data_IF_585573631761
#
_entry.id   IF_585573631761
#
_cell.length_a   1.000
_cell.length_b   1.000
_cell.length_c   1.000
_cell.angle_alpha   90.00
_cell.angle_beta   90.00
_cell.angle_gamma   90.00
#
_symmetry.space_group_name_H-M   'P 1'
#
loop_
_entity.id
_entity.type
_entity.pdbx_description
1 polymer ?
#
# COMPACT_ATOMS: atom_id res chain seq x y z
N UNK A 1 39.50 32.59 20.54
CA UNK A 1 38.17 31.84 21.55
C UNK A 1 37.41 33.14 21.23
N UNK A 2 36.35 32.73 21.08
CA UNK A 2 35.27 31.85 19.88
C UNK A 2 34.28 33.60 19.43
N UNK A 3 34.44 33.37 17.99
CA UNK A 3 33.19 34.20 17.28
C UNK A 3 31.83 33.31 17.20
N UNK A 4 30.72 34.20 18.32
CA UNK A 4 29.67 34.54 17.91
C UNK A 4 29.43 34.45 16.58
N UNK A 5 28.67 33.37 15.35
CA UNK A 5 28.11 34.27 14.37
C UNK A 5 26.64 34.15 14.77
N UNK A 6 26.49 35.57 14.12
CA UNK A 6 24.87 35.58 14.08
C UNK A 6 24.03 35.11 12.31
N UNK A 7 23.52 34.17 13.06
CA UNK A 7 22.85 33.13 12.08
C UNK A 7 21.50 34.28 11.94
N UNK A 8 21.60 35.08 11.44
CA UNK A 8 20.35 35.44 10.94
C UNK A 8 19.05 34.48 10.02
N UNK A 9 17.68 34.58 10.43
CA UNK A 9 16.91 34.08 10.29
C UNK A 9 16.30 34.26 8.31
N UNK A 10 16.15 33.35 8.04
CA UNK A 10 15.84 32.97 7.04
C UNK A 10 14.66 31.72 6.50
N UNK A 11 13.73 32.26 7.59
CA UNK A 11 12.25 31.05 7.31
C UNK A 11 11.25 31.78 6.68
N UNK A 12 11.75 31.67 5.35
CA UNK A 12 10.04 31.85 4.28
C UNK A 12 10.45 31.81 3.19
N UNK A 13 9.45 31.35 2.84
CA UNK A 13 9.38 30.96 1.19
C UNK A 13 10.22 29.76 0.29
N UNK A 14 9.69 28.54 0.77
CA UNK A 14 10.32 27.24 0.63
C UNK A 14 9.23 27.30 -0.91
N UNK A 15 9.13 26.81 -2.25
CA UNK A 15 8.35 26.82 -2.88
C UNK A 15 7.37 25.22 -3.17
N UNK A 16 6.62 25.90 -2.83
CA UNK A 16 5.58 24.12 -3.02
C UNK A 16 5.80 22.71 -4.15
N UNK A 17 6.38 23.36 -5.09
CA UNK A 17 6.54 22.22 -6.32
C UNK A 17 7.70 21.52 -6.55
N UNK A 18 8.73 21.81 -5.49
CA UNK A 18 9.75 20.56 -5.09
C UNK A 18 9.39 19.32 -4.70
N UNK A 19 8.40 19.15 -3.60
CA UNK A 19 8.03 18.03 -3.17
C UNK A 19 7.08 17.38 -4.09
N UNK A 20 6.45 17.54 -4.83
CA UNK A 20 5.28 16.69 -5.90
C UNK A 20 6.68 15.97 -7.19
N UNK A 21 8.06 16.58 -6.91
CA UNK A 21 8.99 15.78 -8.17
C UNK A 21 9.99 14.40 -7.76
N UNK A 22 9.68 14.17 -5.89
CA UNK A 22 10.26 13.27 -5.70
C UNK A 22 9.42 12.12 -5.76
N UNK A 23 7.75 12.24 -5.69
CA UNK A 23 6.72 11.03 -5.37
C UNK A 23 6.60 10.69 -7.33
N UNK A 24 7.20 11.53 -7.69
CA UNK A 24 7.03 10.98 -9.68
C UNK A 24 8.11 9.72 -10.15
N UNK A 25 9.25 10.66 -9.49
CA UNK A 25 10.50 10.08 -9.46
C UNK A 25 10.33 8.30 -9.14
N UNK A 26 9.74 8.11 -7.73
CA UNK A 26 9.92 6.83 -7.30
C UNK A 26 8.61 5.74 -8.09
N UNK A 27 7.60 6.39 -8.64
CA UNK A 27 6.46 5.56 -9.18
C UNK A 27 7.19 4.90 -10.32
N UNK A 28 8.19 5.92 -11.55
CA UNK A 28 9.06 5.22 -12.28
C UNK A 28 9.65 3.76 -11.98
N UNK A 29 10.92 4.09 -10.81
CA UNK A 29 11.77 3.23 -10.45
C UNK A 29 11.14 1.77 -10.14
N UNK A 30 9.52 2.01 -9.49
CA UNK A 30 8.66 0.85 -9.47
C UNK A 30 8.48 0.37 -10.34
N UNK A 31 8.22 0.97 -11.70
CA UNK A 31 7.72 0.48 -13.07
C UNK A 31 8.84 -0.55 -13.80
N UNK A 32 10.17 -0.04 -13.29
CA UNK A 32 11.31 -0.44 -14.38
C UNK A 32 11.85 -1.87 -13.11
N UNK A 33 11.69 -1.89 -11.99
CA UNK A 33 12.10 -3.58 -11.81
C UNK A 33 13.54 -3.63 -11.26
N UNK A 34 13.99 -2.71 -10.38
CA UNK A 34 14.75 -2.49 -10.08
C UNK A 34 15.00 -2.63 -8.52
N UNK A 35 13.80 -2.77 -7.62
CA UNK A 35 13.38 -3.28 -6.28
C UNK A 35 13.76 -4.65 -5.66
N UNK A 36 14.88 -4.90 -5.40
CA UNK A 36 14.92 -6.14 -5.22
C UNK A 36 13.66 -6.65 -3.73
N UNK A 37 13.03 -7.61 -4.46
CA UNK A 37 11.61 -7.94 -3.53
C UNK A 37 12.35 -8.75 -1.88
N UNK A 38 12.10 -7.51 -0.56
CA UNK A 38 12.23 -8.27 0.64
C UNK A 38 11.69 -9.61 0.89
N UNK A 39 12.19 -10.76 0.89
CA UNK A 39 10.77 -11.95 1.30
C UNK A 39 9.82 -10.83 2.06
N UNK A 40 8.41 -11.65 1.62
CA UNK A 40 7.77 -11.25 2.40
C UNK A 40 7.95 -12.60 3.86
N UNK A 41 7.61 -12.14 5.15
CA UNK A 41 8.02 -12.91 5.72
C UNK A 41 6.34 -13.36 6.88
N UNK A 42 5.34 -12.69 6.03
CA UNK A 42 4.41 -13.23 6.96
C UNK A 42 3.14 -13.93 5.77
N UNK A 43 3.03 -15.57 6.19
CA UNK A 43 2.27 -16.32 5.10
C UNK A 43 0.75 -15.17 5.20
N UNK A 44 -0.27 -15.37 3.85
CA UNK A 44 -1.31 -14.57 3.93
C UNK A 44 -2.46 -15.21 4.49
N UNK A 45 -2.92 -14.49 5.47
CA UNK A 45 -4.05 -14.95 6.35
C UNK A 45 -4.68 -13.91 7.23
N UNK A 46 -5.37 -12.72 6.87
CA UNK A 46 -5.65 -11.65 7.84
C UNK A 46 -6.49 -12.43 9.21
N UNK A 47 -5.48 -11.91 10.86
CA UNK A 47 -6.18 -12.29 12.01
C UNK A 47 -7.73 -11.49 11.84
N UNK A 48 -8.47 -12.65 12.60
CA UNK A 48 -10.10 -11.92 13.23
C UNK A 48 -10.07 -10.99 13.30
N UNK A 49 -9.05 -10.42 14.25
CA UNK A 49 -8.90 -8.85 14.95
C UNK A 49 -7.29 -8.57 14.91
N UNK A 50 -7.37 -7.24 14.95
CA UNK A 50 -5.91 -6.41 15.27
C UNK A 50 -6.22 -5.85 16.29
N UNK A 51 -4.89 -5.67 16.55
CA UNK A 51 -4.23 -4.38 17.92
C UNK A 51 -3.82 -3.84 17.38
N UNK A 52 -3.99 -2.57 17.68
CA UNK A 52 -3.33 -1.37 17.28
C UNK A 52 -2.65 -0.50 18.47
N UNK A 53 -1.67 0.22 18.08
CA UNK A 53 -0.72 1.00 18.97
C UNK A 53 -1.13 2.31 18.49
N UNK A 54 -2.45 3.55 18.74
CA UNK A 54 -2.42 4.15 18.77
C UNK A 54 -1.87 5.67 19.50
N UNK A 55 -0.76 5.05 20.15
CA UNK A 55 0.41 6.36 21.16
C UNK A 55 0.70 7.30 19.99
N UNK A 56 0.54 8.49 20.46
CA UNK A 56 1.31 9.63 19.87
C UNK A 56 0.09 10.51 19.15
N UNK A 57 -1.44 9.61 18.26
CA UNK A 57 -2.07 10.08 17.37
C UNK A 57 -2.87 11.16 18.20
N UNK A 58 -3.28 12.27 17.08
CA UNK A 58 -4.28 13.01 17.68
C UNK A 58 -5.51 12.15 17.90
N UNK A 59 -6.32 12.98 18.75
CA UNK A 59 -8.00 12.62 18.82
C UNK A 59 -8.57 12.19 17.76
N UNK A 60 -8.47 12.99 16.47
CA UNK A 60 -8.80 12.69 15.23
C UNK A 60 -7.93 12.06 14.33
N UNK A 61 -7.06 12.11 14.29
CA UNK A 61 -6.87 10.28 13.08
C UNK A 61 -6.62 9.51 13.77
N UNK A 62 -6.56 8.87 15.09
CA UNK A 62 -7.16 7.72 15.63
C UNK A 62 -8.75 7.54 15.50
N UNK A 63 -9.40 8.23 15.02
CA UNK A 63 -10.71 8.36 14.80
C UNK A 63 -11.07 8.13 13.38
N UNK A 64 -9.79 8.41 12.59
CA UNK A 64 -9.61 8.42 11.16
C UNK A 64 -9.20 7.03 10.56
N UNK A 65 -8.48 6.72 11.21
CA UNK A 65 -7.50 5.36 10.94
C UNK A 65 -8.60 3.87 11.64
N UNK A 66 -9.24 4.86 12.54
CA UNK A 66 -9.92 3.19 13.22
C UNK A 66 -10.86 2.75 11.78
N UNK A 67 -11.35 4.35 11.48
CA UNK A 67 -12.26 4.21 10.28
C UNK A 67 -11.92 3.60 9.27
N UNK A 68 -11.19 4.03 8.74
CA UNK A 68 -10.12 3.47 7.39
C UNK A 68 -9.75 2.32 7.59
N UNK A 69 -9.25 1.85 8.05
CA UNK A 69 -8.95 0.30 8.68
C UNK A 69 -9.65 -0.53 8.56
N UNK A 70 -10.92 -0.34 9.05
CA UNK A 70 -11.84 -1.13 9.59
C UNK A 70 -13.18 -1.42 8.62
N UNK A 71 -12.83 -0.44 7.23
CA UNK A 71 -13.56 -0.31 6.21
C UNK A 71 -12.82 -1.21 5.37
N UNK A 72 -11.68 -0.54 4.94
CA UNK A 72 -10.48 -1.97 4.51
C UNK A 72 -10.16 -3.16 4.58
N UNK A 73 -10.24 -3.55 6.04
CA UNK A 73 -10.25 -4.99 6.21
C UNK A 73 -11.73 -5.41 6.11
N UNK A 74 -12.66 -5.21 6.19
CA UNK A 74 -14.34 -5.58 5.82
C UNK A 74 -14.20 -5.51 4.27
N UNK A 75 -13.52 -4.56 3.56
CA UNK A 75 -13.61 -4.48 2.02
C UNK A 75 -12.45 -5.71 1.23
N UNK A 76 -11.37 -5.83 1.84
CA UNK A 76 -10.34 -6.96 1.61
C UNK A 76 -11.16 -8.52 2.12
N UNK A 77 -11.86 -8.68 3.26
CA UNK A 77 -12.40 -10.02 3.67
C UNK A 77 -13.42 -10.03 2.63
N UNK A 78 -14.49 -9.14 2.44
CA UNK A 78 -15.78 -9.41 1.56
C UNK A 78 -14.81 -9.62 -0.35
N UNK A 79 -13.97 -9.08 -0.62
CA UNK A 79 -13.01 -9.66 -1.90
C UNK A 79 -12.20 -10.76 -1.53
N UNK A 80 -11.95 -11.17 -0.70
CA UNK A 80 -10.89 -12.97 -0.47
C UNK A 80 -12.54 -13.59 -0.39
N UNK A 81 -13.85 -13.38 -0.19
CA UNK A 81 -14.63 -14.01 0.20
C UNK A 81 -14.92 -14.21 -1.68
N UNK A 82 -15.02 -13.21 -2.08
CA UNK A 82 -16.03 -13.29 -3.33
C UNK A 82 -14.88 -14.35 -4.86
N UNK A 83 -13.87 -13.38 -4.39
CA UNK A 83 -12.60 -14.06 -5.40
C UNK A 83 -12.69 -15.57 -5.12
N UNK A 84 -12.58 -15.71 -4.46
CA UNK A 84 -12.48 -17.53 -4.04
C UNK A 84 -13.58 -18.33 -4.52
N UNK A 85 -14.96 -17.29 -4.83
CA UNK A 85 -15.60 -18.41 -4.35
C UNK A 85 -16.22 -18.46 -6.67
N UNK A 86 -14.67 -17.59 -7.27
CA UNK A 86 -15.01 -17.89 -8.68
C UNK A 86 -13.52 -18.17 -9.29
N UNK A 87 -12.99 -18.99 -9.78
CA UNK A 87 -12.32 -20.16 -9.73
C UNK A 87 -11.08 -19.22 -11.24
N UNK A 88 -11.78 -18.39 -12.02
CA UNK A 88 -11.07 -17.48 -12.76
C UNK A 88 -9.82 -16.47 -11.99
N UNK A 89 -11.26 -15.32 -11.06
CA UNK A 89 -11.09 -14.60 -10.33
C UNK A 89 -9.79 -15.05 -9.25
N UNK A 90 -9.96 -16.23 -8.61
CA UNK A 90 -9.08 -16.52 -7.56
C UNK A 90 -7.76 -17.26 -8.40
N UNK A 91 -7.60 -17.68 -9.60
CA UNK A 91 -5.99 -17.88 -10.52
C UNK A 91 -5.53 -16.28 -10.70
N UNK A 92 -6.35 -15.12 -10.87
CA UNK A 92 -5.92 -13.89 -11.23
C UNK A 92 -5.47 -13.57 -9.54
N UNK A 93 -6.12 -13.60 -8.78
CA UNK A 93 -5.72 -12.97 -7.38
C UNK A 93 -4.42 -13.63 -6.83
N UNK A 94 -4.22 -15.50 -6.85
CA UNK A 94 -3.52 -15.83 -6.86
C UNK A 94 -1.76 -15.61 -7.41
N UNK A 95 -2.08 -15.19 -8.90
CA UNK A 95 -1.36 -15.19 -9.54
C UNK A 95 -0.44 -13.74 -9.17
N UNK A 96 -1.10 -12.44 -8.70
CA UNK A 96 -0.99 -11.18 -8.37
C UNK A 96 -0.52 -11.48 -6.74
N UNK A 97 -1.06 -12.17 -6.53
CA UNK A 97 -0.54 -12.41 -4.79
C UNK A 97 -1.13 -10.96 -4.02
N UNK A 98 -2.79 -11.48 -4.36
CA UNK A 98 -3.63 -10.39 -3.84
C UNK A 98 -3.65 -10.13 -2.08
N UNK A 99 -4.14 -11.27 -1.85
CA UNK A 99 -4.20 -11.93 -0.15
C UNK A 99 -3.12 -11.22 0.47
N UNK A 100 -1.83 -12.21 0.04
CA UNK A 100 -0.78 -11.41 0.50
C UNK A 100 -0.23 -10.05 0.68
N UNK A 101 0.03 -9.41 -0.37
CA UNK A 101 0.03 -7.69 -0.45
C UNK A 101 -0.88 -7.21 0.24
N UNK A 102 -2.30 -7.57 0.11
CA UNK A 102 -3.37 -6.53 1.19
C UNK A 102 -3.02 -7.20 3.03
N UNK A 103 -2.92 -8.44 2.84
CA UNK A 103 -2.71 -8.56 4.74
C UNK A 103 -1.47 -8.19 4.80
N UNK A 104 -0.23 -7.98 4.31
CA UNK A 104 0.78 -7.27 4.74
C UNK A 104 1.11 -5.40 4.96
N UNK A 105 -0.12 -5.13 3.88
CA UNK A 105 -0.70 -3.77 3.88
C UNK A 105 -1.32 -3.75 5.60
N UNK A 106 -2.30 -4.31 5.54
CA UNK A 106 -3.08 -4.08 7.01
C UNK A 106 -2.06 -4.27 8.21
N UNK A 107 -1.19 -5.68 8.15
CA UNK A 107 0.06 -5.51 9.55
C UNK A 107 0.43 -4.79 9.28
N UNK A 108 1.42 -3.56 8.32
CA UNK A 108 1.86 -2.67 8.74
C UNK A 108 1.63 -1.19 9.63
N UNK A 109 -0.50 -1.37 8.83
CA UNK A 109 -1.19 -0.18 9.49
C UNK A 109 -1.52 -0.60 10.84
N UNK A 110 -1.66 -2.02 11.32
CA UNK A 110 -1.86 -2.19 12.49
C UNK A 110 -1.02 -1.74 13.09
N UNK A 111 0.72 -2.39 12.84
CA UNK A 111 1.67 -1.92 14.16
C UNK A 111 1.77 -0.40 14.02
N UNK A 112 2.02 0.31 12.97
CA UNK A 112 2.26 1.42 12.59
C UNK A 112 0.89 2.44 12.00
N UNK A 113 0.57 2.87 12.47
CA UNK A 113 -1.10 3.51 12.54
C UNK A 113 -0.52 5.01 11.39
N UNK A 114 0.58 6.00 12.14
CA UNK A 114 0.99 6.88 11.21
C UNK A 114 1.31 6.95 10.28
N UNK A 115 1.74 5.80 9.70
CA UNK A 115 1.54 5.56 7.96
C UNK A 115 0.28 5.59 7.00
N UNK A 116 -0.99 5.78 8.09
CA UNK A 116 -1.77 5.47 7.31
C UNK A 116 -1.94 6.43 6.15
N UNK A 117 -1.32 7.81 5.89
CA UNK A 117 -0.84 9.01 4.82
C UNK A 117 -0.38 8.25 3.64
N UNK A 118 0.45 6.83 3.67
CA UNK A 118 1.02 6.65 3.20
C UNK A 118 0.28 5.51 1.88
N UNK A 119 -1.11 4.76 2.51
CA UNK A 119 -1.48 4.26 2.23
C UNK A 119 -2.64 4.40 2.05
N UNK A 120 -2.73 5.65 1.86
CA UNK A 120 -4.44 6.94 1.13
C UNK A 120 -4.66 5.90 0.11
N UNK A 121 -4.34 6.48 -0.42
CA UNK A 121 -4.44 5.47 -2.16
C UNK A 121 -5.24 3.93 -2.12
N UNK A 122 -4.52 3.13 -1.07
CA UNK A 122 -4.69 1.79 -0.99
C UNK A 122 -6.08 1.60 -0.44
N UNK A 123 -6.63 2.27 1.04
CA UNK A 123 -7.85 1.83 1.47
C UNK A 123 -8.63 2.69 1.33
N UNK A 124 -8.60 4.10 0.07
CA UNK A 124 -9.82 5.06 -0.23
C UNK A 124 -10.18 4.96 -1.65
N UNK A 125 -9.14 4.25 -2.20
CA UNK A 125 -9.20 3.72 -3.57
C UNK A 125 -9.05 2.58 -4.20
N UNK A 126 -8.10 1.63 -4.07
CA UNK A 126 -7.84 0.62 -4.22
C UNK A 126 -8.44 -0.44 -4.00
N UNK A 127 -8.56 -0.90 -3.00
CA UNK A 127 -9.45 -1.55 -2.51
C UNK A 127 -10.95 -1.34 -2.21
N UNK A 128 -11.50 -0.12 -2.38
CA UNK A 128 -12.75 -0.08 -2.71
C UNK A 128 -13.40 -0.23 -4.16
N UNK A 129 -12.35 0.39 -5.11
CA UNK A 129 -12.45 -0.21 -6.08
C UNK A 129 -12.47 -1.49 -6.97
N UNK A 130 -11.81 -2.38 -5.97
CA UNK A 130 -11.44 -3.84 -6.43
C UNK A 130 -12.91 -4.60 -5.88
N UNK A 131 -13.24 -4.37 -5.12
CA UNK A 131 -14.82 -4.44 -4.72
C UNK A 131 -16.03 -4.51 -5.48
N UNK A 132 -15.80 -3.33 -5.36
CA UNK A 132 -16.59 -2.73 -6.72
C UNK A 132 -16.35 -3.71 -8.12
N UNK A 133 -15.42 -3.57 -8.49
CA UNK A 133 -15.34 -4.71 -10.14
C UNK A 133 -15.47 -5.57 -9.86
N UNK A 134 -14.56 -6.51 -8.62
CA UNK A 134 -15.14 -8.08 -8.41
C UNK A 134 -17.06 -8.04 -8.16
N UNK A 135 -17.75 -7.60 -7.24
CA UNK A 135 -19.11 -7.48 -7.35
C UNK A 135 -19.93 -7.50 -8.69
N UNK A 136 -19.36 -6.44 -9.56
CA UNK A 136 -20.02 -6.36 -11.15
C UNK A 136 -19.90 -7.59 -11.81
N UNK A 137 -18.31 -7.95 -11.98
CA UNK A 137 -17.94 -9.18 -12.01
C UNK A 137 -18.78 -10.53 -12.03
N UNK A 138 -18.93 -10.76 -10.76
CA UNK A 138 -19.95 -11.62 -10.63
C UNK A 138 -21.58 -11.33 -10.68
N UNK A 139 -22.07 -10.29 -10.84
CA UNK A 139 -23.34 -10.09 -11.19
C UNK A 139 -23.13 -9.82 -13.24
N UNK A 140 -22.27 -9.96 -13.84
CA UNK A 140 -22.79 -9.90 -15.04
C UNK A 140 -22.61 -11.54 -15.29
N UNK A 141 -21.35 -12.30 -14.73
CA UNK A 141 -21.40 -13.63 -14.97
C UNK A 141 -22.91 -14.59 -14.81
N UNK A 142 -23.43 -13.79 -13.45
CA UNK A 142 -24.60 -14.80 -13.12
C UNK A 142 -25.92 -14.22 -13.98
N UNK A 143 -25.90 -13.15 -14.26
CA UNK A 143 -26.48 -12.51 -15.70
C UNK A 143 -27.11 -13.22 -17.69
N UNK A 144 -25.85 -13.89 -17.02
CA UNK A 144 -25.26 -13.92 -19.14
C UNK A 144 -25.94 -15.15 -19.58
N UNK A 145 -26.80 -15.16 -20.61
CA UNK A 145 -26.99 -15.84 -21.44
C UNK A 145 -26.01 -15.79 -22.71
N UNK A 146 -25.49 -16.49 -23.37
CA UNK A 146 -24.36 -16.85 -24.39
C UNK A 146 -24.42 -15.50 -24.68
N UNK A 147 -23.67 -13.92 -24.43
CA UNK A 147 -23.81 -12.87 -25.20
C UNK A 147 -22.38 -12.30 -25.76
N UNK A 148 -21.98 -11.94 -26.61
CA UNK A 148 -20.56 -12.04 -26.78
C UNK A 148 -20.59 -10.07 -25.81
N UNK A 149 -21.49 -9.04 -25.58
CA UNK A 149 -21.32 -8.24 -25.36
C UNK A 149 -20.69 -8.14 -23.52
N UNK A 150 -21.60 -9.41 -23.42
CA UNK A 150 -21.06 -9.52 -21.47
C UNK A 150 -19.99 -10.03 -21.18
N UNK A 151 -19.21 -11.27 -22.58
CA UNK A 151 -18.39 -12.02 -22.30
C UNK A 151 -16.78 -10.52 -22.80
N UNK A 152 -16.85 -9.83 -23.11
CA UNK A 152 -16.42 -8.25 -23.63
C UNK A 152 -16.13 -7.58 -22.28
N UNK A 153 -17.58 -7.51 -21.71
CA UNK A 153 -17.15 -6.91 -19.99
C UNK A 153 -16.91 -7.80 -18.90
N UNK A 154 -16.90 -9.18 -19.19
CA UNK A 154 -16.13 -9.74 -18.16
C UNK A 154 -14.60 -9.84 -18.23
N UNK A 155 -14.22 -9.72 -19.69
CA UNK A 155 -12.82 -9.62 -19.84
C UNK A 155 -12.05 -8.36 -19.53
N UNK A 156 -12.85 -7.41 -19.60
CA UNK A 156 -12.40 -5.66 -19.36
C UNK A 156 -12.54 -5.53 -17.70
N UNK A 157 -13.70 -6.34 -17.10
CA UNK A 157 -13.62 -6.55 -15.55
C UNK A 157 -12.30 -7.19 -15.13
N UNK A 158 -11.87 -8.31 -15.62
CA UNK A 158 -10.68 -9.08 -15.33
C UNK A 158 -9.32 -8.67 -15.60
N UNK A 159 -9.07 -7.92 -17.25
CA UNK A 159 -8.10 -6.62 -17.05
C UNK A 159 -7.67 -5.64 -15.53
N UNK A 160 -9.01 -4.83 -15.38
CA UNK A 160 -9.48 -4.00 -14.58
C UNK A 160 -8.42 -4.73 -13.19
N UNK A 161 -9.04 -5.69 -12.79
CA UNK A 161 -8.76 -6.48 -11.55
C UNK A 161 -6.81 -6.47 -11.10
N UNK A 162 -6.67 -6.98 -12.99
CA UNK A 162 -5.06 -7.69 -12.72
C UNK A 162 -4.17 -6.25 -12.84
N UNK A 163 -4.92 -5.15 -13.41
CA UNK A 163 -4.45 -3.47 -12.56
C UNK A 163 -3.59 -2.77 -11.40
N UNK A 164 -5.06 -3.22 -10.63
CA UNK A 164 -5.24 -2.77 -9.81
C UNK A 164 -4.92 -3.97 -8.67
N UNK A 165 -4.56 -5.38 -8.46
CA UNK A 165 -3.76 -6.18 -8.12
C UNK A 165 -2.05 -5.58 -8.29
N UNK A 166 -1.54 -5.11 -9.35
CA UNK A 166 -0.31 -4.66 -9.45
C UNK A 166 -0.42 -3.15 -8.61
N UNK A 167 -1.21 -2.41 -8.65
CA UNK A 167 -1.32 -1.46 -7.92
C UNK A 167 -0.92 -1.67 -6.43
N UNK A 168 -1.72 -2.50 -5.81
CA UNK A 168 -1.48 -2.70 -4.62
C UNK A 168 -0.34 -2.94 -4.06
N UNK A 169 0.29 -4.02 -5.32
CA UNK A 169 1.56 -4.70 -4.64
C UNK A 169 2.98 -3.35 -4.69
N UNK A 170 2.19 -2.17 -5.76
CA UNK A 170 3.20 -0.82 -5.24
C UNK A 170 3.12 -0.34 -3.84
N UNK A 171 1.62 -0.12 -3.80
CA UNK A 171 1.24 0.32 -2.08
C UNK A 171 1.99 -0.30 -0.92
N UNK A 172 2.04 -1.86 -1.18
CA UNK A 172 2.66 -2.38 -0.37
C UNK A 172 4.09 -1.86 -0.23
N UNK A 173 4.93 -1.96 -1.83
CA UNK A 173 6.18 -1.49 -1.59
C UNK A 173 6.72 -0.02 -0.93
N UNK A 174 5.85 0.80 -1.23
CA UNK A 174 5.87 2.64 -0.89
C UNK A 174 5.87 2.46 0.85
N UNK A 175 5.05 1.22 1.23
CA UNK A 175 4.38 1.42 3.00
C UNK A 175 5.94 1.04 3.37
N UNK A 176 6.56 0.17 2.56
CA UNK A 176 7.62 -0.43 3.56
C UNK A 176 9.20 0.07 2.96
N UNK A 177 9.13 1.25 1.83
CA UNK A 177 10.42 1.49 1.32
C UNK A 177 10.62 2.61 2.42
N UNK A 178 10.18 2.95 3.35
CA UNK A 178 10.91 4.00 4.25
C UNK A 178 11.36 3.18 5.38
N UNK A 179 10.97 1.99 5.66
CA UNK A 179 11.88 1.31 6.77
C UNK A 179 12.93 0.15 5.94
N UNK A 180 13.40 0.52 4.72
CA UNK A 180 14.51 0.22 4.06
C UNK A 180 15.49 1.33 4.08
N UNK A 181 15.06 2.51 3.33
CA UNK A 181 16.02 3.38 3.55
C UNK A 181 16.63 3.96 5.17
N UNK A 182 15.84 4.10 5.80
CA UNK A 182 16.40 4.16 7.52
C UNK A 182 17.23 2.81 7.60
N UNK A 183 17.14 1.73 7.68
CA UNK A 183 17.54 0.63 7.76
C UNK A 183 19.68 0.81 7.11
N UNK A 184 19.35 1.48 5.63
CA UNK A 184 20.59 1.56 5.26
C UNK A 184 21.01 2.76 5.69
N UNK A 185 20.44 3.89 5.80
CA UNK A 185 21.27 5.12 6.48
C UNK A 185 21.92 4.82 8.16
N UNK A 186 21.20 3.95 8.55
CA UNK A 186 21.94 3.01 10.05
C UNK A 186 22.91 2.43 9.86
N UNK A 187 22.86 1.73 8.86
CA UNK A 187 24.32 0.65 8.53
C UNK A 187 25.48 1.80 7.87
N UNK A 188 24.81 2.60 7.10
CA UNK A 188 26.11 3.74 7.55
C UNK A 188 26.33 4.09 8.04
N UNK A 189 25.86 5.36 9.04
CA UNK A 189 26.12 5.16 10.56
C UNK A 189 27.02 4.38 11.19
N UNK A 190 26.89 3.10 11.32
CA UNK A 190 27.28 1.98 12.10
C UNK A 190 29.02 1.97 11.21
N UNK A 191 28.81 1.75 9.93
CA UNK A 191 30.21 1.70 9.52
C UNK A 191 31.03 2.70 9.54
N UNK A 192 30.57 4.03 9.28
CA UNK A 192 31.38 5.37 9.50
C UNK A 192 31.89 5.03 10.93
N UNK A 193 30.90 4.48 11.91
CA UNK A 193 31.33 5.13 13.60
C UNK A 193 32.34 3.89 13.68
N UNK A 194 32.73 2.79 13.04
CA UNK A 194 33.14 1.64 13.49
C UNK A 194 34.69 2.04 12.44
N UNK A 195 34.63 2.35 11.61
CA UNK A 195 35.72 3.11 10.51
C UNK A 195 36.64 4.31 11.56
N UNK A 196 35.38 5.20 12.16
CA UNK A 196 36.58 5.90 12.90
C UNK A 196 36.65 5.67 14.40
N UNK A 197 36.71 4.71 14.54
CA UNK A 197 37.68 4.17 16.11
C UNK A 197 38.61 3.37 15.76
N UNK A 198 39.11 3.30 14.72
CA UNK A 198 40.47 2.64 14.22
C UNK A 198 41.80 3.19 13.57
#
# INVERSE_FOLDING_TARGET
MPATLLVGVLFLTQPTWLVKGIFAGVVLLVRFGLLQDKPITQGATLPTKYTYDLTGLSRKDKQAFQKAFAVGYEDIQAINAAVKDDAQLQTIADQYQFELFTDNIMATLAEKPERLVLADEFLYNHVPNTLKIVRMYMTVQKQTSVSQVANEQLVQAQNTLVALFKEIKVDYHVLTQVDSQALSEQIAIAQLTMYNRN
#
